data_IF_280709087432
#
_entry.id   IF_280709087432
#
_cell.length_a   1.000
_cell.length_b   1.000
_cell.length_c   1.000
_cell.angle_alpha   90.00
_cell.angle_beta   90.00
_cell.angle_gamma   90.00
#
_symmetry.space_group_name_H-M   'P 1'
#
loop_
_entity.id
_entity.type
_entity.pdbx_description
1 polymer ?
#
# COMPACT_ATOMS: atom_id res chain seq x y z
N UNK A 1 11.04 -6.15 29.73
CA UNK A 1 9.96 -4.94 29.63
C UNK A 1 9.46 -4.74 28.71
N UNK A 2 8.15 -5.24 28.86
CA UNK A 2 7.40 -4.64 27.33
C UNK A 2 6.53 -3.11 27.56
N UNK A 3 7.04 -2.04 26.47
CA UNK A 3 6.12 -1.14 26.72
C UNK A 3 4.44 -1.52 26.71
N UNK A 4 3.81 -0.63 27.76
CA UNK A 4 2.27 -0.80 27.09
C UNK A 4 1.93 0.00 25.76
N UNK A 5 0.61 -0.49 25.54
CA UNK A 5 0.43 -0.16 24.32
C UNK A 5 0.36 1.42 23.94
N UNK A 6 -0.22 2.08 25.02
CA UNK A 6 -0.20 3.56 24.93
C UNK A 6 1.62 4.05 24.88
N UNK A 7 2.46 3.52 25.25
CA UNK A 7 3.54 3.99 25.25
C UNK A 7 3.96 3.74 23.74
N UNK A 8 3.62 2.66 23.49
CA UNK A 8 4.18 2.39 21.92
C UNK A 8 3.35 3.32 21.02
N UNK A 9 1.97 3.62 21.31
CA UNK A 9 1.54 5.28 20.22
C UNK A 9 2.39 6.24 20.48
N UNK A 10 2.46 6.39 21.50
CA UNK A 10 3.34 7.96 21.98
C UNK A 10 4.87 7.82 20.76
N UNK A 11 4.98 6.89 20.97
CA UNK A 11 6.19 6.39 20.42
C UNK A 11 6.70 7.09 18.89
N UNK A 12 5.22 5.93 18.22
CA UNK A 12 4.94 6.11 17.03
C UNK A 12 4.87 7.43 16.55
N UNK A 13 3.55 8.16 16.96
CA UNK A 13 3.05 9.66 16.85
C UNK A 13 4.52 10.85 16.94
N UNK A 14 5.51 10.23 17.74
CA UNK A 14 6.47 11.80 18.26
C UNK A 14 8.01 10.98 17.30
N UNK A 15 8.15 9.79 16.96
CA UNK A 15 9.22 9.16 16.50
C UNK A 15 9.48 10.02 14.94
N UNK A 16 10.28 10.37 14.80
CA UNK A 16 10.65 11.10 12.98
C UNK A 16 10.65 9.81 12.07
N UNK A 17 9.90 9.99 10.80
CA UNK A 17 10.34 8.68 10.20
C UNK A 17 11.19 9.00 9.26
N UNK A 18 12.17 8.01 8.27
CA UNK A 18 13.23 8.13 8.25
C UNK A 18 13.51 9.13 6.45
N UNK A 19 12.15 8.83 5.97
CA UNK A 19 11.72 9.22 4.37
C UNK A 19 12.07 11.23 4.77
N UNK A 20 10.87 11.36 5.91
CA UNK A 20 10.55 12.72 5.53
C UNK A 20 11.60 13.81 6.68
N UNK A 21 12.13 12.65 7.92
CA UNK A 21 12.93 13.71 9.12
C UNK A 21 11.92 14.18 9.95
N UNK A 22 10.48 13.99 9.75
CA UNK A 22 9.79 14.41 10.50
C UNK A 22 8.84 13.30 11.38
N UNK A 23 8.16 13.36 12.65
CA UNK A 23 7.00 12.92 13.16
C UNK A 23 5.62 12.56 12.76
N UNK A 24 4.92 11.60 12.71
CA UNK A 24 3.64 11.61 12.30
C UNK A 24 2.84 13.09 12.62
N UNK A 25 2.97 13.45 13.87
CA UNK A 25 2.48 14.80 14.90
C UNK A 25 2.94 15.95 14.33
N UNK A 26 4.44 16.38 13.60
CA UNK A 26 4.35 17.26 13.00
C UNK A 26 4.29 17.76 11.95
N UNK A 27 3.94 16.47 10.86
CA UNK A 27 3.27 16.78 9.52
C UNK A 27 1.87 17.07 9.64
N UNK A 28 1.30 16.54 10.51
CA UNK A 28 -0.14 16.70 11.13
C UNK A 28 -0.59 18.34 11.09
N UNK A 29 0.33 18.78 12.26
CA UNK A 29 0.41 19.78 12.77
C UNK A 29 0.82 20.82 12.01
N UNK A 30 1.73 20.48 10.67
CA UNK A 30 2.57 21.27 9.81
C UNK A 30 3.23 22.19 10.48
N UNK A 31 3.14 22.35 11.78
CA UNK A 31 3.89 23.06 13.11
C UNK A 31 4.43 22.76 13.86
N UNK A 32 6.00 23.34 13.92
CA UNK A 32 7.04 23.21 14.58
C UNK A 32 7.31 24.42 15.67
N UNK A 33 7.18 24.94 16.94
CA UNK A 33 8.00 26.02 17.46
C UNK A 33 9.51 26.09 17.27
N UNK A 34 9.75 27.04 16.03
CA UNK A 34 11.15 27.01 15.98
C UNK A 34 11.64 27.57 17.23
N UNK A 35 12.37 26.11 17.91
CA UNK A 35 13.24 26.23 18.85
C UNK A 35 14.69 26.60 18.11
N UNK A 36 15.46 26.70 19.02
CA UNK A 36 16.99 26.75 18.80
C UNK A 36 17.61 26.03 17.96
N UNK A 37 17.14 24.23 18.17
CA UNK A 37 17.70 23.34 17.66
C UNK A 37 16.96 23.52 16.33
N UNK A 38 15.98 23.68 15.91
CA UNK A 38 15.80 23.50 14.84
C UNK A 38 16.13 24.47 13.71
N UNK A 39 16.51 26.00 14.16
CA UNK A 39 17.67 26.56 13.55
C UNK A 39 18.40 26.13 13.21
N UNK A 40 19.34 25.19 13.52
CA UNK A 40 20.94 23.94 13.13
C UNK A 40 20.58 23.04 12.42
N UNK A 41 19.25 22.60 12.49
CA UNK A 41 18.48 21.38 11.31
C UNK A 41 18.97 22.25 9.86
N UNK A 42 19.66 21.24 9.21
CA UNK A 42 19.43 21.28 7.93
C UNK A 42 18.30 21.02 7.40
N UNK A 43 17.66 22.13 6.00
CA UNK A 43 16.90 21.76 5.06
C UNK A 43 16.76 20.22 4.91
N UNK A 44 15.49 19.90 5.05
CA UNK A 44 16.04 17.92 4.81
C UNK A 44 14.60 18.05 3.64
N UNK A 45 14.25 19.18 2.93
CA UNK A 45 13.17 19.02 2.03
C UNK A 45 13.30 18.08 0.75
N UNK A 46 14.57 18.76 0.16
CA UNK A 46 15.16 18.25 -1.09
C UNK A 46 15.87 16.79 -0.72
N UNK A 47 16.11 16.44 0.25
CA UNK A 47 16.61 15.05 0.78
C UNK A 47 15.71 14.00 0.65
N UNK A 48 14.28 14.77 1.20
CA UNK A 48 12.65 14.02 1.25
C UNK A 48 12.67 13.78 0.12
N UNK A 49 12.34 14.66 -0.79
CA UNK A 49 11.87 14.70 -2.62
C UNK A 49 12.54 13.44 -3.65
N UNK A 50 13.99 13.65 -3.05
CA UNK A 50 15.09 12.25 -3.40
C UNK A 50 14.89 11.49 -3.39
N UNK A 51 14.17 10.87 -1.62
CA UNK A 51 14.23 9.99 -1.43
C UNK A 51 12.71 9.17 -1.75
N UNK A 52 11.79 10.14 -1.40
CA UNK A 52 10.42 9.84 -1.99
C UNK A 52 10.19 9.33 -4.09
N UNK A 53 11.31 9.81 -4.51
CA UNK A 53 11.16 9.35 -5.89
C UNK A 53 12.14 8.47 -6.08
N UNK A 54 12.80 8.15 -5.32
CA UNK A 54 13.84 6.81 -5.42
C UNK A 54 12.79 5.46 -5.19
N UNK A 55 11.80 5.85 -3.78
CA UNK A 55 10.64 4.80 -3.03
C UNK A 55 10.16 5.09 -4.26
N UNK A 56 9.24 5.69 -5.42
CA UNK A 56 8.55 5.28 -6.23
C UNK A 56 9.43 4.20 -7.71
N UNK A 57 10.32 5.44 -8.07
CA UNK A 57 11.30 4.04 -8.92
C UNK A 57 11.74 2.87 -8.97
N UNK A 58 12.15 2.53 -7.32
CA UNK A 58 12.10 0.94 -6.89
C UNK A 58 10.85 0.49 -6.81
N UNK A 59 9.33 1.02 -6.49
CA UNK A 59 8.23 0.17 -6.09
C UNK A 59 8.04 -0.24 -7.91
N UNK A 60 8.19 1.20 -9.01
CA UNK A 60 7.68 0.69 -10.35
C UNK A 60 8.61 0.16 -11.22
N UNK A 61 10.17 -0.12 -10.66
CA UNK A 61 11.11 -1.21 -11.27
C UNK A 61 10.47 -2.88 -10.88
N UNK A 62 10.28 -2.79 -9.59
CA UNK A 62 9.61 -4.11 -9.60
C UNK A 62 8.09 -4.40 -9.27
N UNK A 63 7.55 -3.65 -10.20
CA UNK A 63 6.10 -3.87 -10.39
C UNK A 63 5.77 -4.58 -11.53
N UNK A 64 5.07 -5.35 -11.63
CA UNK A 64 4.89 -6.57 -12.73
C UNK A 64 3.45 -5.92 -13.05
N UNK A 65 3.10 -5.79 -14.63
CA UNK A 65 1.62 -5.66 -14.64
C UNK A 65 0.74 -6.31 -14.96
N UNK A 66 -0.37 -6.46 -13.60
CA UNK A 66 -1.42 -7.47 -13.43
C UNK A 66 -2.66 -6.51 -14.63
N UNK A 67 -2.57 -6.64 -15.56
CA UNK A 67 -3.92 -6.10 -16.25
C UNK A 67 -4.77 -7.99 -16.73
N UNK A 68 -6.17 -7.61 -16.19
CA UNK A 68 -6.85 -8.48 -16.73
C UNK A 68 -8.24 -7.72 -17.31
N UNK A 69 -8.42 -8.58 -18.15
CA UNK A 69 -9.33 -8.64 -19.35
C UNK A 69 -10.57 -8.98 -18.71
N UNK A 70 -11.67 -8.10 -19.14
CA UNK A 70 -12.87 -8.13 -18.71
C UNK A 70 -13.55 -9.63 -19.87
N UNK A 71 -14.28 -10.07 -18.81
CA UNK A 71 -14.89 -11.30 -19.55
C UNK A 71 -13.99 -12.52 -19.62
N UNK A 72 -12.75 -12.28 -18.72
CA UNK A 72 -11.99 -13.64 -18.56
C UNK A 72 -12.16 -14.36 -16.63
N UNK A 73 -12.10 -15.49 -17.04
CA UNK A 73 -12.16 -16.29 -16.11
C UNK A 73 -10.60 -15.87 -15.18
N UNK A 74 -11.09 -15.81 -13.91
CA UNK A 74 -9.58 -15.85 -12.88
C UNK A 74 -10.67 -16.45 -11.33
N UNK A 75 -8.94 -16.60 -10.92
CA UNK A 75 -9.46 -17.43 -9.62
C UNK A 75 -9.56 -15.76 -8.48
N UNK A 76 -10.11 -15.91 -7.50
CA UNK A 76 -10.05 -14.59 -6.31
C UNK A 76 -10.36 -15.34 -4.86
N UNK A 77 -9.35 -15.14 -4.23
CA UNK A 77 -8.79 -15.40 -3.37
C UNK A 77 -9.73 -15.07 -2.33
N UNK A 78 -10.10 -16.36 -1.27
CA UNK A 78 -11.11 -16.60 0.20
C UNK A 78 -10.69 -15.77 0.86
N UNK A 79 -11.65 -14.96 1.16
CA UNK A 79 -11.17 -14.08 2.76
C UNK A 79 -10.80 -14.94 3.81
N UNK A 80 -11.96 -15.60 4.00
CA UNK A 80 -12.33 -16.48 5.22
C UNK A 80 -11.87 -17.90 5.27
N UNK A 81 -11.52 -18.48 4.22
CA UNK A 81 -10.72 -20.14 4.53
C UNK A 81 -9.89 -19.67 2.97
N UNK A 82 -8.63 -20.69 3.14
CA UNK A 82 -7.38 -20.98 2.57
C UNK A 82 -7.57 -21.21 0.85
N UNK A 83 -8.17 -20.91 0.13
CA UNK A 83 -7.92 -21.06 -1.16
C UNK A 83 -8.41 -20.04 -2.48
N UNK A 84 -8.89 -20.69 -3.57
CA UNK A 84 -9.30 -19.59 -4.30
C UNK A 84 -10.56 -19.97 -4.73
N UNK A 85 -11.09 -18.81 -5.39
CA UNK A 85 -12.82 -19.47 -6.36
C UNK A 85 -12.92 -19.08 -7.27
N UNK A 86 -13.24 -20.00 -8.27
CA UNK A 86 -13.55 -19.16 -10.15
C UNK A 86 -14.89 -17.96 -9.81
N UNK A 87 -14.06 -16.90 -11.02
CA UNK A 87 -15.35 -15.70 -11.19
C UNK A 87 -14.85 -15.18 -12.72
N UNK A 88 -15.50 -14.93 -13.12
CA UNK A 88 -15.48 -13.68 -14.22
C UNK A 88 -15.32 -12.30 -13.98
N UNK A 89 -14.50 -11.63 -14.66
CA UNK A 89 -14.23 -10.18 -14.90
C UNK A 89 -15.64 -9.40 -15.46
N UNK A 90 -16.37 -8.33 -14.54
CA UNK A 90 -17.40 -8.04 -15.28
C UNK A 90 -17.32 -6.77 -15.67
N UNK A 91 -16.08 -5.88 -14.89
CA UNK A 91 -15.69 -4.89 -15.69
C UNK A 91 -14.71 -4.22 -14.09
N UNK A 92 -13.73 -3.52 -15.10
CA UNK A 92 -12.69 -2.55 -14.07
C UNK A 92 -13.17 -1.42 -13.62
N UNK A 93 -13.32 -1.38 -12.04
CA UNK A 93 -13.45 0.00 -11.45
C UNK A 93 -12.86 0.89 -11.48
N UNK A 94 -11.18 0.81 -11.26
CA UNK A 94 -9.75 1.65 -11.34
C UNK A 94 -9.12 0.53 -11.60
N UNK A 95 -7.24 1.17 -12.14
CA UNK A 95 -6.32 0.78 -12.75
C UNK A 95 -6.02 -0.79 -12.35
N UNK A 96 -5.77 -0.96 -10.87
CA UNK A 96 -5.86 -2.24 -9.88
C UNK A 96 -7.10 -3.01 -9.28
N UNK A 97 -8.12 -2.05 -9.49
CA UNK A 97 -9.59 -2.52 -8.89
C UNK A 97 -10.81 -2.91 -10.21
N UNK A 98 -11.22 -4.51 -9.78
CA UNK A 98 -11.97 -5.35 -10.34
C UNK A 98 -13.39 -5.31 -9.93
N UNK A 99 -14.25 -5.46 -10.71
CA UNK A 99 -15.59 -6.43 -9.78
C UNK A 99 -15.45 -7.65 -10.41
N UNK A 100 -15.85 -8.50 -10.02
CA UNK A 100 -15.56 -9.88 -10.20
C UNK A 100 -16.77 -10.97 -9.97
N UNK A 101 -17.35 -11.61 -10.78
CA UNK A 101 -18.59 -11.92 -10.56
C UNK A 101 -18.18 -13.74 -9.97
N UNK A 102 -18.47 -13.64 -8.49
CA UNK A 102 -18.30 -14.59 -7.89
C UNK A 102 -19.49 -15.72 -7.28
N UNK A 103 -19.80 -16.82 -7.86
CA UNK A 103 -20.75 -17.73 -7.52
C UNK A 103 -22.24 -16.89 -7.54
N UNK A 104 -22.70 -15.99 -9.06
CA UNK A 104 -23.45 -14.76 -8.58
C UNK A 104 -23.71 -13.68 -8.39
N UNK A 105 -22.56 -13.41 -7.16
CA UNK A 105 -22.39 -11.93 -6.54
C UNK A 105 -21.35 -11.52 -6.75
N UNK A 106 -21.18 -10.02 -7.27
CA UNK A 106 -20.45 -9.01 -7.44
C UNK A 106 -19.84 -8.72 -6.66
N UNK A 107 -18.56 -8.87 -6.48
CA UNK A 107 -17.59 -8.27 -5.44
C UNK A 107 -16.13 -7.53 -6.28
N UNK A 108 -15.61 -6.31 -5.39
CA UNK A 108 -14.78 -5.67 -5.57
C UNK A 108 -13.36 -6.13 -5.42
N UNK A 109 -12.44 -6.47 -6.25
CA UNK A 109 -11.33 -7.15 -5.47
C UNK A 109 -10.06 -6.43 -6.41
N UNK A 110 -8.86 -6.61 -5.81
CA UNK A 110 -7.57 -5.72 -6.25
C UNK A 110 -7.19 -6.61 -7.25
N UNK A 111 -6.14 -6.36 -7.93
CA UNK A 111 -5.71 -7.03 -9.14
C UNK A 111 -4.72 -7.89 -8.45
N UNK A 112 -4.27 -7.89 -7.36
CA UNK A 112 -3.04 -8.75 -6.44
C UNK A 112 -4.26 -9.69 -5.47
N UNK A 113 -5.44 -9.93 -5.39
CA UNK A 113 -6.36 -10.97 -4.78
C UNK A 113 -6.53 -12.04 -6.33
N UNK A 114 -7.08 -11.55 -7.63
CA UNK A 114 -6.81 -12.30 -8.71
C UNK A 114 -5.75 -12.67 -9.49
N UNK A 115 -5.75 -14.42 -9.54
CA UNK A 115 -4.89 -15.19 -10.08
C UNK A 115 -5.53 -15.07 -11.74
N UNK A 116 -4.69 -15.13 -12.66
CA UNK A 116 -5.44 -15.69 -13.72
C UNK A 116 -5.01 -17.02 -14.27
N UNK A 117 -6.03 -17.40 -14.93
CA UNK A 117 -5.98 -18.89 -15.34
C UNK A 117 -4.81 -19.44 -15.53
N UNK A 118 -4.13 -18.98 -16.58
CA UNK A 118 -2.68 -19.64 -17.09
C UNK A 118 -1.62 -19.85 -16.20
N UNK A 119 -1.95 -19.47 -14.67
CA UNK A 119 -0.88 -19.30 -14.02
C UNK A 119 -0.90 -20.24 -12.62
N UNK A 120 -2.16 -21.65 -13.04
CA UNK A 120 -2.37 -22.79 -12.26
C UNK A 120 -1.62 -23.45 -12.06
N UNK A 121 -0.14 -23.38 -12.46
CA UNK A 121 0.67 -24.86 -12.94
C UNK A 121 1.93 -24.50 -12.46
N UNK A 122 1.99 -24.20 -11.49
CA UNK A 122 3.57 -24.00 -10.79
C UNK A 122 3.30 -24.51 -9.17
N UNK A 123 4.11 -25.39 -8.99
CA UNK A 123 4.31 -26.98 -7.82
C UNK A 123 4.49 -25.90 -6.49
#
# INVERSE_FOLDING_TARGET
MHASKNDEDEISRNTSHKTTGQSPAELHERKTLPTLFNRIKPDLNTKSDIDIWKQKMYQDRKSKSRECRIGKEVWVKNELNKGWSPGIIDHQTRELSYEVLVAGKRKRNHADELRKENGALDE
#
